data_IF_850604326211
#
_entry.id   IF_850604326211
#
_cell.length_a   1.000
_cell.length_b   1.000
_cell.length_c   1.000
_cell.angle_alpha   90.00
_cell.angle_beta   90.00
_cell.angle_gamma   90.00
#
_symmetry.space_group_name_H-M   'P 1'
#
loop_
_entity.id
_entity.type
_entity.pdbx_description
1 polymer ?
#
# COMPACT_ATOMS: atom_id res chain seq x y z
N UNK A 1 -35.32 -8.06 -17.35
CA UNK A 1 -34.99 -7.43 -15.87
C UNK A 1 -33.78 -7.36 -15.75
N UNK A 2 -32.69 -6.54 -15.39
CA UNK A 2 -31.27 -6.47 -14.84
C UNK A 2 -31.13 -7.50 -14.04
N UNK A 3 -29.70 -8.25 -14.09
CA UNK A 3 -29.02 -9.53 -13.58
C UNK A 3 -28.88 -8.56 -12.15
N UNK A 4 -29.38 -9.16 -10.68
CA UNK A 4 -29.21 -8.97 -9.65
C UNK A 4 -27.79 -9.82 -9.54
N UNK A 5 -27.00 -8.58 -8.93
CA UNK A 5 -25.41 -9.08 -8.55
C UNK A 5 -25.44 -8.86 -6.95
N UNK A 6 -24.55 -10.32 -6.13
CA UNK A 6 -24.29 -10.23 -4.74
C UNK A 6 -23.82 -9.95 -4.42
N UNK A 7 -22.75 -8.54 -4.70
CA UNK A 7 -21.69 -7.96 -3.86
C UNK A 7 -21.34 -8.37 -2.93
N UNK A 8 -19.85 -8.25 -2.46
CA UNK A 8 -19.81 -8.19 -1.11
C UNK A 8 -18.34 -7.66 -1.02
N UNK A 9 -17.84 -6.90 -0.16
CA UNK A 9 -16.49 -6.19 0.35
C UNK A 9 -16.19 -6.67 2.10
N UNK A 10 -15.05 -7.80 1.78
CA UNK A 10 -15.12 -8.17 3.10
C UNK A 10 -13.39 -7.60 3.93
N UNK A 11 -12.93 -6.17 3.29
CA UNK A 11 -11.67 -5.67 3.68
C UNK A 11 -12.22 -4.29 4.02
N UNK A 12 -12.62 -3.57 4.94
CA UNK A 12 -12.80 -1.92 5.47
C UNK A 12 -12.46 -1.38 5.92
N UNK A 13 -12.43 -0.27 6.59
CA UNK A 13 -12.32 0.74 7.81
C UNK A 13 -13.19 1.82 8.00
N UNK A 14 -12.86 2.42 9.08
CA UNK A 14 -13.91 2.81 9.49
C UNK A 14 -12.83 4.52 10.54
N UNK A 15 -12.71 3.93 11.75
CA UNK A 15 -12.32 4.56 12.87
C UNK A 15 -10.62 5.26 12.35
N UNK A 16 -9.68 4.79 12.03
CA UNK A 16 -8.37 5.17 11.43
C UNK A 16 -8.43 6.56 10.83
N UNK A 17 -9.39 6.93 9.64
CA UNK A 17 -9.46 8.29 9.02
C UNK A 17 -10.86 8.74 9.61
N UNK A 18 -11.56 8.58 10.58
CA UNK A 18 -12.36 9.29 11.61
C UNK A 18 -13.42 9.21 10.49
N UNK A 19 -13.79 8.19 9.80
CA UNK A 19 -14.80 8.04 8.71
C UNK A 19 -16.40 8.60 9.38
N UNK A 20 -17.46 9.38 8.90
CA UNK A 20 -18.73 9.10 9.76
C UNK A 20 -19.36 7.87 9.07
N UNK A 21 -19.74 7.23 10.28
CA UNK A 21 -20.68 5.94 9.91
C UNK A 21 -21.74 6.41 8.07
N UNK A 22 -22.25 7.37 8.06
CA UNK A 22 -23.25 7.82 7.31
C UNK A 22 -22.91 7.99 6.36
N UNK A 23 -21.40 8.71 6.00
CA UNK A 23 -20.70 8.75 4.88
C UNK A 23 -20.20 7.17 4.07
N UNK A 24 -19.50 6.25 5.29
CA UNK A 24 -19.25 4.86 4.73
C UNK A 24 -21.04 3.94 4.08
N UNK A 25 -21.91 3.92 5.07
CA UNK A 25 -22.87 3.53 4.00
C UNK A 25 -23.57 4.00 3.24
N UNK A 26 -23.24 5.16 2.63
CA UNK A 26 -23.86 5.79 1.17
C UNK A 26 -22.91 5.40 0.47
N UNK A 27 -21.50 5.14 0.58
CA UNK A 27 -20.58 4.90 -0.64
C UNK A 27 -21.18 2.74 -0.40
N UNK A 28 -21.67 1.83 0.44
CA UNK A 28 -21.74 0.86 0.31
C UNK A 28 -23.44 0.62 -0.67
N UNK A 29 -23.87 1.59 -0.17
CA UNK A 29 -25.28 1.84 -1.12
C UNK A 29 -24.76 2.28 -2.48
N UNK A 30 -24.34 3.36 -2.74
CA UNK A 30 -23.99 3.55 -3.73
C UNK A 30 -23.83 2.46 -4.68
N UNK A 31 -22.77 1.89 -4.19
CA UNK A 31 -21.73 0.32 -4.65
C UNK A 31 -22.73 -0.72 -4.93
N UNK A 32 -23.90 -1.15 -4.76
CA UNK A 32 -24.59 -1.96 -4.57
C UNK A 32 -24.40 -3.51 -3.87
N UNK A 33 -23.72 -3.08 -3.12
CA UNK A 33 -23.21 -3.94 -2.09
C UNK A 33 -24.32 -4.69 -1.44
N UNK A 34 -24.46 -6.09 -0.55
CA UNK A 34 -25.45 -6.74 -0.45
C UNK A 34 -24.84 -7.21 1.20
N UNK A 35 -23.38 -7.12 1.30
CA UNK A 35 -22.64 -7.28 2.57
C UNK A 35 -21.23 -6.77 2.87
N UNK A 36 -20.78 -6.23 3.31
CA UNK A 36 -19.36 -5.03 3.92
C UNK A 36 -19.16 -5.92 5.09
N UNK A 37 -17.93 -6.42 5.40
CA UNK A 37 -16.73 -6.75 6.80
C UNK A 37 -15.83 -5.43 7.20
N UNK A 38 -16.68 -5.18 8.30
CA UNK A 38 -15.59 -3.63 9.38
C UNK A 38 -14.38 -4.63 9.55
N UNK A 39 -13.44 -4.35 9.21
CA UNK A 39 -12.30 -5.06 10.04
C UNK A 39 -10.96 -4.05 10.12
N UNK A 40 -11.69 -3.13 11.04
CA UNK A 40 -10.54 -2.12 11.55
C UNK A 40 -9.40 -3.02 12.02
N UNK A 41 -8.51 -2.18 12.03
CA UNK A 41 -6.70 -2.24 12.57
C UNK A 41 -7.44 -2.40 14.15
N UNK A 42 -6.58 -3.64 14.77
CA UNK A 42 -6.76 -3.12 16.54
C UNK A 42 -6.31 -2.02 17.14
N UNK A 43 -5.32 -1.47 16.64
CA UNK A 43 -5.35 -0.10 17.34
C UNK A 43 -6.11 1.00 16.97
N UNK A 44 -7.30 0.79 16.44
CA UNK A 44 -8.10 1.58 16.71
C UNK A 44 -9.78 1.04 16.80
N UNK A 45 -9.14 0.06 17.42
CA UNK A 45 -10.72 -0.06 18.32
C UNK A 45 -12.00 -0.57 17.06
N UNK A 46 -11.77 -1.95 16.77
CA UNK A 46 -12.86 -2.50 15.69
C UNK A 46 -14.19 -2.57 16.37
N UNK A 47 -14.65 -3.15 17.73
CA UNK A 47 -15.67 -3.41 18.47
C UNK A 47 -16.34 -1.64 18.22
N UNK A 48 -15.58 -0.71 18.27
CA UNK A 48 -16.79 0.65 17.98
C UNK A 48 -16.75 0.68 16.44
N UNK A 49 -15.95 0.02 16.07
CA UNK A 49 -16.21 0.71 14.50
C UNK A 49 -17.47 -0.13 13.83
N UNK A 50 -17.86 -1.38 15.06
CA UNK A 50 -18.43 -2.21 14.43
C UNK A 50 -20.00 -1.45 14.72
N UNK A 51 -20.03 -1.45 16.13
CA UNK A 51 -21.28 -0.49 16.99
C UNK A 51 -21.79 0.85 16.17
N UNK A 52 -20.76 1.77 16.27
CA UNK A 52 -21.20 2.83 14.86
C UNK A 52 -21.72 2.44 13.78
N UNK A 53 -21.21 1.58 13.11
CA UNK A 53 -21.97 1.37 11.45
C UNK A 53 -23.20 0.67 11.77
N UNK A 54 -23.23 -0.36 12.95
CA UNK A 54 -24.64 -1.41 13.43
C UNK A 54 -25.88 -0.27 13.65
N UNK A 55 -25.51 0.43 14.14
CA UNK A 55 -26.06 1.34 14.68
C UNK A 55 -27.55 2.13 13.63
N UNK A 56 -26.67 2.18 12.33
CA UNK A 56 -27.71 2.93 11.44
C UNK A 56 -27.66 1.79 10.24
N UNK A 57 -27.42 0.74 10.70
CA UNK A 57 -27.21 -0.22 9.40
C UNK A 57 -28.75 -0.30 8.34
N UNK A 58 -28.38 -0.10 6.93
CA UNK A 58 -29.45 -0.60 6.53
C UNK A 58 -30.05 -1.48 6.30
N UNK A 59 -31.17 -1.59 6.03
CA UNK A 59 -31.89 -2.82 5.74
C UNK A 59 -31.06 -3.50 4.86
N UNK A 60 -31.34 -4.98 4.83
CA UNK A 60 -31.13 -5.89 3.54
C UNK A 60 -29.62 -5.73 3.05
N UNK A 61 -29.16 -5.30 3.79
CA UNK A 61 -27.20 -5.23 3.73
C UNK A 61 -26.69 -5.78 5.31
N UNK A 62 -25.52 -7.10 4.79
CA UNK A 62 -25.10 -7.56 6.00
C UNK A 62 -23.81 -6.98 6.28
N UNK A 63 -23.58 -6.50 7.41
CA UNK A 63 -22.13 -6.15 8.39
C UNK A 63 -21.54 -7.44 9.28
N UNK A 64 -20.46 -7.73 8.70
CA UNK A 64 -20.19 -8.56 9.07
C UNK A 64 -18.84 -8.09 9.94
N UNK A 65 -18.66 -8.30 10.90
CA UNK A 65 -18.07 -8.35 12.65
C UNK A 65 -16.69 -8.95 12.22
N UNK A 66 -15.34 -7.64 11.85
CA UNK A 66 -14.32 -8.61 12.26
C UNK A 66 -13.53 -7.25 12.84
N UNK A 67 -11.68 -8.06 12.36
CA UNK A 67 -10.49 -7.15 12.90
C UNK A 67 -10.10 -7.58 12.22
N UNK A 68 -8.79 -6.32 11.61
CA UNK A 68 -7.32 -6.41 10.94
C UNK A 68 -6.41 -6.89 12.43
N UNK A 69 -6.00 -8.07 12.64
CA UNK A 69 -5.32 -7.96 13.75
C UNK A 69 -3.45 -7.74 13.37
N UNK A 70 -2.93 -7.21 13.79
CA UNK A 70 -1.22 -7.01 13.68
C UNK A 70 -0.66 -8.09 14.23
N UNK A 71 0.07 -9.76 13.41
CA UNK A 71 0.65 -10.21 13.35
C UNK A 71 1.83 -10.21 13.11
N UNK A 72 2.98 -10.91 14.36
CA UNK A 72 4.25 -11.25 13.94
C UNK A 72 4.51 -11.53 12.61
N UNK A 73 3.57 -12.04 12.05
CA UNK A 73 3.79 -12.38 10.42
C UNK A 73 3.08 -11.56 9.44
N UNK A 74 2.87 -10.06 9.63
CA UNK A 74 2.21 -9.52 9.09
C UNK A 74 0.27 -9.05 9.44
N UNK A 75 -0.70 -8.77 8.64
CA UNK A 75 -1.72 -8.29 8.67
C UNK A 75 -2.32 -9.41 8.71
N UNK A 76 -3.47 -10.10 9.26
CA UNK A 76 -4.55 -11.13 9.58
C UNK A 76 -5.88 -10.86 9.73
N UNK A 77 -6.66 -11.20 8.35
CA UNK A 77 -8.13 -10.21 8.74
C UNK A 77 -8.90 -11.56 9.54
N UNK A 78 -9.48 -11.26 10.76
CA UNK A 78 -10.34 -12.28 11.17
C UNK A 78 -11.76 -11.80 10.81
N UNK A 79 -12.56 -12.47 11.21
CA UNK A 79 -14.42 -12.59 10.56
C UNK A 79 -14.77 -13.37 11.68
N UNK A 80 -15.88 -12.72 12.78
CA UNK A 80 -17.14 -13.72 13.14
C UNK A 80 -18.32 -13.37 12.48
N UNK A 81 -18.96 -14.48 13.18
CA UNK A 81 -20.30 -14.78 13.04
C UNK A 81 -21.44 -13.51 13.48
N UNK A 82 -21.17 -13.29 14.77
CA UNK A 82 -21.38 -12.36 15.51
C UNK A 82 -20.57 -11.16 16.36
N UNK A 83 -20.63 -10.32 17.31
CA UNK A 83 -19.63 -9.33 17.92
C UNK A 83 -19.01 -10.12 18.64
N UNK A 84 -18.88 -11.73 19.57
CA UNK A 84 -18.49 -11.78 20.33
C UNK A 84 -16.97 -11.87 19.61
N UNK A 85 -16.66 -11.70 18.79
CA UNK A 85 -15.07 -11.86 18.06
C UNK A 85 -14.58 -10.70 19.12
N UNK A 86 -15.24 -9.99 19.42
CA UNK A 86 -14.60 -8.39 20.11
C UNK A 86 -14.48 -9.31 21.72
N UNK A 87 -14.51 -10.07 22.24
CA UNK A 87 -14.84 -10.39 23.54
C UNK A 87 -13.56 -11.42 23.86
N UNK A 88 -12.43 -11.26 22.99
CA UNK A 88 -11.03 -12.31 22.79
C UNK A 88 -9.81 -11.02 22.72
N UNK A 89 -9.82 -10.52 23.95
CA UNK A 89 -8.33 -9.38 24.32
C UNK A 89 -6.85 -9.62 23.47
N UNK A 90 -6.93 -11.37 24.06
CA UNK A 90 -5.54 -11.78 22.95
C UNK A 90 -5.43 -11.31 21.64
N UNK A 91 -6.94 -11.32 20.63
CA UNK A 91 -6.61 -11.07 19.48
C UNK A 91 -6.63 -9.56 18.71
N UNK A 92 -7.18 -8.73 19.79
CA UNK A 92 -6.45 -7.04 19.69
C UNK A 92 -5.55 -6.58 20.05
N UNK A 93 -3.86 -7.55 20.65
CA UNK A 93 -2.72 -7.55 20.65
C UNK A 93 -1.55 -7.30 20.11
N UNK A 94 -1.00 -6.07 19.93
CA UNK A 94 -0.35 -5.68 18.61
C UNK A 94 0.54 -6.56 18.82
N UNK A 95 1.46 -7.26 17.66
CA UNK A 95 2.34 -8.15 17.78
C UNK A 95 1.98 -9.49 17.87
N UNK A 96 1.17 -9.34 17.98
CA UNK A 96 0.29 -11.53 18.39
C UNK A 96 1.22 -12.62 17.95
N UNK A 97 1.76 -13.45 18.30
CA UNK A 97 2.38 -14.55 17.48
C UNK A 97 1.71 -14.92 16.46
N UNK A 98 1.87 -15.41 15.13
CA UNK A 98 1.19 -16.11 14.09
C UNK A 98 0.14 -17.45 14.38
N UNK A 99 1.08 -18.17 14.86
CA UNK A 99 0.40 -19.79 15.76
C UNK A 99 -0.20 -19.31 17.01
N UNK A 100 0.37 -18.42 17.34
CA UNK A 100 -1.34 -18.08 18.78
C UNK A 100 -2.04 -17.51 18.18
N UNK A 101 -2.16 -16.72 17.26
CA UNK A 101 -3.63 -16.15 16.84
C UNK A 101 -4.14 -17.02 15.98
N UNK A 102 -4.13 -17.96 15.22
CA UNK A 102 -4.31 -19.36 14.61
C UNK A 102 -5.02 -20.24 15.48
N UNK A 103 -4.47 -20.94 16.53
CA UNK A 103 -4.74 -21.61 17.62
C UNK A 103 -5.76 -20.96 18.35
N UNK A 104 -6.45 -19.51 18.82
CA UNK A 104 -7.09 -18.65 19.14
C UNK A 104 -8.45 -18.75 18.39
N UNK A 105 -7.86 -18.61 17.06
CA UNK A 105 -9.17 -18.37 15.65
C UNK A 105 -9.92 -19.93 15.96
N UNK A 106 -8.87 -20.81 16.07
CA UNK A 106 -9.69 -21.87 15.21
C UNK A 106 -10.57 -22.63 16.99
N UNK A 107 -9.96 -22.18 18.28
CA UNK A 107 -10.51 -22.30 19.22
C UNK A 107 -11.99 -21.90 19.47
N UNK A 108 -12.10 -20.51 18.86
CA UNK A 108 -13.32 -19.84 18.71
C UNK A 108 -14.40 -20.01 17.36
N UNK A 109 -13.54 -21.10 16.61
CA UNK A 109 -14.50 -21.14 15.70
C UNK A 109 -14.92 -20.05 14.48
N UNK A 110 -13.74 -18.90 14.88
CA UNK A 110 -13.76 -17.97 13.95
C UNK A 110 -13.04 -18.14 12.50
N UNK A 111 -13.59 -17.00 11.76
CA UNK A 111 -12.77 -17.04 10.31
C UNK A 111 -11.57 -16.66 9.77
N UNK A 112 -10.65 -16.95 9.33
CA UNK A 112 -9.75 -15.44 9.24
C UNK A 112 -8.69 -15.53 7.60
N UNK A 113 -8.40 -14.56 7.75
CA UNK A 113 -7.32 -14.92 5.85
C UNK A 113 -6.24 -13.35 6.30
N UNK A 114 -4.85 -14.38 5.36
CA UNK A 114 -3.55 -13.43 5.29
C UNK A 114 -4.51 -12.02 4.16
N UNK A 115 -4.38 -10.49 5.11
CA UNK A 115 -4.90 -9.13 4.42
C UNK A 115 -3.33 -9.13 3.76
N UNK A 116 -3.79 -9.01 2.28
CA UNK A 116 -3.00 -8.63 1.31
C UNK A 116 -1.53 -9.21 1.31
N UNK A 117 -1.57 -10.90 0.60
CA UNK A 117 -0.12 -11.34 1.39
C UNK A 117 1.20 -11.24 0.68
N UNK A 118 0.78 -10.54 -0.42
CA UNK A 118 2.57 -9.37 -1.35
C UNK A 118 2.08 -8.15 -0.83
N UNK A 119 1.24 -7.42 0.15
CA UNK A 119 0.85 -6.15 0.73
C UNK A 119 2.63 -5.69 0.73
N UNK A 120 2.42 -4.66 1.12
CA UNK A 120 4.00 -3.86 1.78
C UNK A 120 4.41 -4.46 2.39
N UNK A 121 5.78 -4.15 3.19
CA UNK A 121 6.85 -5.01 4.17
C UNK A 121 6.95 -5.29 5.95
N UNK A 122 5.76 -4.30 6.03
CA UNK A 122 5.30 -4.26 7.17
C UNK A 122 3.88 -5.24 7.52
N UNK A 123 2.96 -5.41 6.74
CA UNK A 123 1.84 -5.38 6.63
C UNK A 123 1.62 -7.13 5.75
N UNK A 124 2.53 -7.58 4.93
CA UNK A 124 2.73 -9.20 3.77
C UNK A 124 3.25 -10.20 4.96
N UNK A 125 2.39 -10.92 5.18
CA UNK A 125 2.81 -12.40 5.80
C UNK A 125 3.97 -13.00 4.81
N UNK A 126 3.54 -13.04 3.11
CA UNK A 126 4.64 -13.53 2.71
C UNK A 126 6.33 -13.42 2.37
N UNK A 127 6.23 -11.72 2.68
CA UNK A 127 7.51 -10.74 2.76
C UNK A 127 8.16 -10.80 4.13
N UNK A 128 7.05 -11.38 4.96
CA UNK A 128 8.17 -10.86 6.60
C UNK A 128 8.04 -12.68 6.98
N UNK A 129 7.17 -13.50 6.56
CA UNK A 129 7.72 -14.91 7.48
C UNK A 129 8.17 -16.14 5.72
N UNK A 130 7.81 -15.28 4.80
CA UNK A 130 8.32 -16.65 3.43
C UNK A 130 6.96 -17.07 2.74
N UNK A 131 7.13 -17.00 2.06
CA UNK A 131 5.91 -17.94 0.72
C UNK A 131 5.71 -19.31 1.62
N UNK A 132 6.92 -19.99 1.56
CA UNK A 132 6.86 -21.56 2.13
C UNK A 132 5.87 -21.50 3.25
N UNK A 133 6.59 -21.05 4.13
CA UNK A 133 5.56 -21.23 5.77
C UNK A 133 4.55 -20.21 5.97
N UNK A 134 4.37 -19.28 4.82
CA UNK A 134 2.94 -19.44 4.69
C UNK A 134 1.88 -20.12 4.10
N UNK A 135 2.32 -21.19 2.99
CA UNK A 135 1.37 -21.79 2.21
C UNK A 135 1.60 -23.16 3.43
N UNK A 136 3.00 -23.44 4.81
CA UNK A 136 2.00 -24.55 5.73
C UNK A 136 1.19 -23.81 6.31
N UNK A 137 1.07 -22.58 6.85
CA UNK A 137 0.21 -21.92 7.85
C UNK A 137 -1.18 -22.44 6.92
N UNK A 138 -1.26 -21.61 6.34
CA UNK A 138 -3.13 -22.34 5.56
C UNK A 138 -3.52 -23.36 4.99
N UNK A 139 -2.48 -24.35 4.93
CA UNK A 139 -2.71 -25.54 5.12
C UNK A 139 -2.86 -26.21 6.33
N UNK A 140 -1.82 -26.04 7.44
CA UNK A 140 -1.82 -26.46 9.08
C UNK A 140 -3.13 -26.30 9.61
N UNK A 141 -3.75 -24.73 9.24
CA UNK A 141 -5.01 -24.33 9.98
C UNK A 141 -6.73 -23.82 8.93
N UNK A 142 -6.37 -24.53 7.62
CA UNK A 142 -7.39 -24.02 6.59
C UNK A 142 -7.99 -22.90 7.04
N UNK A 143 -6.69 -21.89 6.83
CA UNK A 143 -7.18 -20.46 6.57
C UNK A 143 -7.38 -19.94 4.85
N UNK A 144 -8.28 -18.84 4.75
CA UNK A 144 -7.86 -18.07 3.81
C UNK A 144 -6.80 -17.18 3.59
N UNK A 145 -6.96 -16.54 2.35
CA UNK A 145 -5.95 -15.61 1.62
C UNK A 145 -6.54 -14.42 0.98
N UNK A 146 -6.44 -13.13 1.16
CA UNK A 146 -6.73 -12.23 0.12
C UNK A 146 -6.08 -12.51 -1.26
N UNK A 147 -7.30 -12.96 -1.83
CA UNK A 147 -6.96 -12.72 -3.24
C UNK A 147 -6.88 -11.83 -4.32
N UNK A 148 -7.43 -10.72 -3.76
CA UNK A 148 -7.32 -9.36 -4.59
C UNK A 148 -7.61 -8.06 -3.58
N UNK A 149 -6.91 -7.11 -3.73
CA UNK A 149 -6.28 -6.24 -2.70
C UNK A 149 -6.71 -4.86 -3.33
N UNK A 150 -8.23 -4.40 -3.09
CA UNK A 150 -8.58 -3.53 -3.75
C UNK A 150 -7.46 -1.48 -3.66
N UNK A 151 -6.79 -1.68 -2.67
CA UNK A 151 -5.81 -0.95 -2.43
C UNK A 151 -4.42 -0.89 -3.50
N UNK A 152 -4.10 -2.19 -3.98
CA UNK A 152 -2.86 -2.41 -4.61
C UNK A 152 -2.94 -2.31 -6.25
N UNK A 153 -4.46 -2.97 -6.36
CA UNK A 153 -5.53 -3.01 -7.63
C UNK A 153 -5.57 -1.30 -8.00
N UNK A 154 -6.21 -0.81 -7.13
CA UNK A 154 -6.23 0.92 -7.44
C UNK A 154 -4.61 1.66 -7.41
N UNK A 155 -3.72 1.16 -6.76
CA UNK A 155 -1.88 1.73 -7.15
C UNK A 155 -1.70 1.48 -8.66
N UNK A 156 -2.18 0.17 -9.28
CA UNK A 156 -1.93 -0.20 -10.36
C UNK A 156 -2.77 0.48 -11.41
N UNK A 157 -3.88 0.90 -11.30
CA UNK A 157 -4.91 1.21 -12.31
C UNK A 157 -4.66 2.66 -12.13
N UNK A 158 -3.90 3.56 -11.39
CA UNK A 158 -3.17 4.86 -11.01
C UNK A 158 -2.24 4.87 -12.27
N UNK A 159 -0.89 3.81 -11.95
CA UNK A 159 -0.08 4.10 -12.60
C UNK A 159 0.10 3.76 -14.50
N UNK A 160 -1.03 3.12 -14.33
CA UNK A 160 -1.18 2.72 -16.14
C UNK A 160 -2.38 3.34 -16.66
N UNK A 161 -3.21 3.86 -15.97
CA UNK A 161 -4.55 4.72 -16.00
C UNK A 161 -4.84 6.17 -15.88
N UNK A 162 -4.02 6.80 -15.44
CA UNK A 162 -4.23 8.24 -15.11
C UNK A 162 -3.56 9.06 -16.33
N UNK A 163 -4.78 10.12 -16.72
CA UNK A 163 -4.12 11.01 -17.86
C UNK A 163 -2.81 11.84 -17.50
N UNK A 164 -2.85 11.99 -16.53
CA UNK A 164 -1.57 12.70 -15.91
C UNK A 164 -0.45 12.22 -15.78
N UNK A 165 -0.09 10.90 -15.87
CA UNK A 165 1.15 10.17 -16.06
C UNK A 165 0.73 9.85 -17.32
N UNK A 166 0.14 9.56 -18.59
CA UNK A 166 0.22 9.71 -19.94
C UNK A 166 0.52 11.02 -20.42
N UNK A 167 0.27 12.12 -19.74
CA UNK A 167 0.61 13.44 -20.57
C UNK A 167 1.88 13.40 -19.47
N UNK A 168 2.57 13.08 -18.68
CA UNK A 168 4.21 12.86 -17.71
C UNK A 168 5.03 12.07 -19.02
N UNK A 169 4.25 11.08 -19.24
CA UNK A 169 5.32 10.15 -20.70
C UNK A 169 4.99 10.85 -21.37
N UNK A 170 4.14 11.72 -22.12
CA UNK A 170 3.86 12.69 -23.41
C UNK A 170 5.14 13.29 -23.33
N UNK A 171 5.19 14.45 -22.16
CA UNK A 171 5.98 15.39 -22.01
C UNK A 171 7.57 14.96 -22.07
N UNK A 172 7.96 13.76 -20.97
CA UNK A 172 9.62 13.48 -21.27
C UNK A 172 9.39 12.43 -22.77
N UNK A 173 8.79 12.18 -23.59
CA UNK A 173 8.75 11.71 -24.83
C UNK A 173 9.20 12.79 -25.62
N UNK A 174 8.83 13.80 -25.17
CA UNK A 174 8.66 15.71 -26.07
C UNK A 174 10.01 16.15 -25.68
N UNK A 175 10.48 16.12 -24.68
CA UNK A 175 12.12 16.28 -24.21
C UNK A 175 13.15 15.28 -24.83
N UNK A 176 12.69 14.10 -24.83
CA UNK A 176 13.73 12.97 -25.15
C UNK A 176 14.30 13.09 -27.20
N UNK A 177 12.48 13.73 -27.33
CA UNK A 177 12.91 14.00 -29.10
C UNK A 177 13.51 15.18 -29.40
N UNK A 178 13.19 16.47 -28.31
CA UNK A 178 14.46 17.37 -28.08
C UNK A 178 16.08 17.36 -29.16
N UNK A 179 16.49 17.52 -30.16
CA UNK A 179 18.25 17.25 -29.95
C UNK A 179 19.18 17.70 -28.85
N UNK A 180 18.51 19.40 -28.68
CA UNK A 180 19.19 20.07 -27.51
C UNK A 180 19.48 20.09 -26.28
N UNK A 181 18.16 18.98 -26.19
CA UNK A 181 18.30 18.13 -24.36
C UNK A 181 18.82 17.22 -24.36
N UNK A 182 19.96 16.37 -25.42
CA UNK A 182 20.45 15.10 -24.62
C UNK A 182 21.88 15.12 -23.88
N UNK A 183 22.16 16.66 -23.90
CA UNK A 183 23.27 16.91 -22.86
C UNK A 183 23.30 16.50 -21.31
N UNK A 184 22.13 17.36 -21.02
CA UNK A 184 22.17 18.22 -19.72
C UNK A 184 20.46 16.97 -18.99
N UNK A 185 19.30 16.57 -19.65
CA UNK A 185 18.75 15.80 -19.17
C UNK A 185 18.45 14.53 -19.26
N UNK A 186 19.35 14.28 -20.36
CA UNK A 186 19.20 13.00 -20.06
C UNK A 186 18.75 11.41 -19.01
N UNK A 187 20.00 11.51 -18.12
CA UNK A 187 20.38 11.26 -17.09
C UNK A 187 19.09 11.37 -15.87
N UNK A 188 18.38 12.47 -15.62
CA UNK A 188 17.12 12.46 -14.79
C UNK A 188 15.79 12.43 -15.50
N UNK A 189 15.45 12.70 -16.54
CA UNK A 189 14.62 12.03 -17.05
C UNK A 189 14.07 10.57 -17.15
N UNK A 190 15.33 9.76 -17.95
CA UNK A 190 15.21 8.00 -17.45
C UNK A 190 14.83 7.61 -16.37
N UNK A 191 15.52 8.15 -15.43
CA UNK A 191 15.77 7.99 -13.96
C UNK A 191 14.60 7.64 -13.66
N UNK A 192 13.50 9.01 -13.55
CA UNK A 192 12.33 8.91 -13.02
C UNK A 192 11.36 8.06 -13.70
N UNK A 193 11.37 7.93 -15.37
CA UNK A 193 10.61 7.10 -16.01
C UNK A 193 10.78 5.89 -15.43
N UNK A 194 11.83 5.08 -15.73
CA UNK A 194 12.62 3.92 -15.03
C UNK A 194 11.60 3.77 -13.56
N UNK A 195 12.12 4.63 -12.88
CA UNK A 195 11.49 4.26 -11.46
C UNK A 195 9.78 4.39 -11.38
N UNK A 196 9.24 5.33 -12.41
CA UNK A 196 7.75 4.96 -12.22
C UNK A 196 7.45 3.56 -12.90
N UNK A 197 8.43 3.30 -13.90
CA UNK A 197 7.99 1.62 -14.79
C UNK A 197 8.45 0.65 -13.39
N UNK A 198 9.53 0.69 -12.75
CA UNK A 198 9.83 -0.40 -11.61
C UNK A 198 8.52 -0.18 -10.64
N UNK A 199 7.90 0.53 -10.03
CA UNK A 199 6.48 1.01 -9.11
C UNK A 199 5.65 0.39 -9.68
N UNK A 200 5.57 0.27 -10.93
CA UNK A 200 4.41 -0.40 -11.73
C UNK A 200 4.31 -1.71 -12.00
N UNK A 201 5.14 -1.95 -12.32
CA UNK A 201 5.64 -3.64 -12.71
C UNK A 201 5.81 -4.03 -11.24
N UNK A 202 6.37 -3.88 -9.88
CA UNK A 202 6.17 -4.27 -8.93
C UNK A 202 4.67 -4.14 -8.44
N UNK A 203 3.62 -3.42 -8.37
CA UNK A 203 2.68 -3.07 -8.40
C UNK A 203 1.64 -4.52 -8.72
N UNK A 204 1.84 -4.98 -10.17
CA UNK A 204 1.44 -5.55 -10.94
C UNK A 204 1.50 -7.07 -10.49
N UNK A 205 2.96 -6.79 -10.06
CA UNK A 205 3.63 -8.31 -9.77
C UNK A 205 2.77 -8.81 -8.14
N UNK A 206 2.74 -7.93 -7.63
CA UNK A 206 1.78 -8.34 -6.26
C UNK A 206 0.95 -8.73 -6.71
N UNK A 207 -0.25 -8.10 -7.33
CA UNK A 207 -1.41 -8.51 -7.56
C UNK A 207 -1.62 -9.73 -7.87
N UNK A 208 -0.35 -9.76 -9.07
CA UNK A 208 -0.27 -11.22 -9.74
C UNK A 208 -0.15 -12.38 -8.88
N UNK A 209 0.90 -11.97 -7.80
CA UNK A 209 1.22 -12.86 -6.72
C UNK A 209 0.60 -13.28 -5.67
N UNK A 210 -0.17 -12.68 -4.98
CA UNK A 210 -1.63 -12.56 -4.32
C UNK A 210 -2.39 -13.62 -4.74
N UNK A 211 -2.93 -13.63 -6.36
CA UNK A 211 -3.82 -14.26 -7.50
C UNK A 211 -3.19 -15.96 -7.25
N UNK A 212 -1.96 -15.90 -7.78
CA UNK A 212 -1.95 -17.64 -7.62
C UNK A 212 -1.55 -18.08 -6.49
N UNK A 213 -0.98 -17.07 -5.75
CA UNK A 213 -0.36 -17.69 -4.39
C UNK A 213 -1.92 -18.07 -3.41
N UNK A 214 -2.81 -17.68 -3.84
CA UNK A 214 -4.48 -18.31 -3.51
C UNK A 214 -5.13 -19.68 -3.44
N UNK A 215 -4.46 -20.22 -4.82
CA UNK A 215 -4.54 -21.27 -5.31
C UNK A 215 -4.04 -22.32 -3.48
N UNK A 216 -3.60 -21.98 -2.83
CA UNK A 216 -2.80 -22.99 -2.09
C UNK A 216 -3.77 -22.37 -0.62
N UNK A 217 -4.97 -21.67 -0.75
CA UNK A 217 -5.73 -21.64 0.54
C UNK A 217 -7.01 -22.29 0.61
N UNK A 218 -7.51 -22.41 1.69
CA UNK A 218 -8.93 -23.22 2.02
C UNK A 218 -9.77 -22.56 1.09
N UNK A 219 -9.98 -21.47 1.31
CA UNK A 219 -11.22 -19.94 0.34
C UNK A 219 -9.82 -18.82 0.25
N UNK A 220 -10.87 -18.30 -0.33
CA UNK A 220 -10.70 -17.09 -1.10
C UNK A 220 -11.23 -15.93 -0.19
N UNK A 221 -10.79 -14.49 0.26
CA UNK A 221 -11.73 -13.22 0.21
C UNK A 221 -11.00 -12.59 -0.91
N UNK A 222 -11.99 -11.51 -0.60
CA UNK A 222 -11.19 -10.01 -1.67
C UNK A 222 -12.07 -8.91 -1.10
N UNK A 223 -11.33 -7.41 -0.54
CA UNK A 223 -11.66 -6.16 -0.38
C UNK A 223 -11.03 -5.34 -0.35
N UNK A 224 -11.80 -4.25 -0.59
CA UNK A 224 -11.35 -3.07 -0.72
C UNK A 224 -10.00 -2.53 -0.21
N UNK A 225 -9.72 -2.78 1.18
CA UNK A 225 -8.90 -1.90 2.18
C UNK A 225 -8.99 -0.40 2.37
N UNK A 226 -10.47 -0.23 2.10
CA UNK A 226 -10.42 1.28 1.79
C UNK A 226 -11.38 1.98 3.31
N UNK A 227 -9.81 2.73 3.31
CA UNK A 227 -9.83 3.78 4.16
C UNK A 227 -10.59 5.51 4.34
N UNK A 228 -11.15 5.43 2.88
CA UNK A 228 -12.23 6.29 3.03
C UNK A 228 -13.58 5.79 1.94
N UNK A 229 -14.73 6.41 2.02
CA UNK A 229 -15.91 6.10 1.42
C UNK A 229 -16.09 5.53 0.31
N UNK A 230 -15.23 6.78 -0.72
CA UNK A 230 -15.47 6.45 -2.09
C UNK A 230 -14.72 4.93 -2.53
N UNK A 231 -13.47 4.37 -1.54
CA UNK A 231 -13.08 3.43 -2.50
C UNK A 231 -13.73 1.79 -1.67
N UNK A 232 -14.41 2.09 -0.87
CA UNK A 232 -15.48 1.20 -0.22
C UNK A 232 -15.97 0.10 -1.88
N UNK A 233 -15.52 -1.30 -1.99
CA UNK A 233 -16.52 -2.08 -2.80
C UNK A 233 -15.52 -1.39 -4.16
N UNK A 234 -14.43 -0.86 -3.82
CA UNK A 234 -13.32 -1.07 -5.18
C UNK A 234 -13.12 -2.51 -5.83
N UNK A 235 -13.20 -3.16 -4.98
CA UNK A 235 -12.94 -5.00 -5.00
C UNK A 235 -14.08 -5.59 -4.53
N UNK A 236 -14.32 -7.04 -5.06
CA UNK A 236 -15.49 -7.32 -4.65
C UNK A 236 -15.34 -8.81 -4.90
N UNK A 237 -16.24 -9.34 -3.95
CA UNK A 237 -16.85 -11.11 -4.26
C UNK A 237 -18.38 -11.17 -4.68
N UNK A 238 -18.30 -11.68 -5.40
CA UNK A 238 -19.54 -11.76 -6.34
C UNK A 238 -20.30 -13.04 -6.09
N UNK A 239 -21.55 -13.18 -4.90
CA UNK A 239 -21.92 -14.36 -4.39
C UNK A 239 -23.03 -15.07 -5.57
N UNK A 240 -23.06 -16.40 -5.79
CA UNK A 240 -24.13 -17.58 -6.44
C UNK A 240 -25.35 -16.72 -5.84
N UNK A 241 -25.72 -15.95 -4.72
CA UNK A 241 -27.39 -15.93 -3.97
C UNK A 241 -26.68 -14.93 -3.43
N UNK A 242 -28.07 -14.25 -2.32
CA UNK A 242 -27.99 -13.42 -1.42
C UNK A 242 -27.72 -14.11 0.05
N UNK A 243 -26.35 -13.92 0.93
CA UNK A 243 -26.88 -14.11 1.91
C UNK A 243 -28.11 -13.94 2.97
N UNK A 244 -28.40 -14.85 3.66
CA UNK A 244 -29.58 -14.45 4.37
C UNK A 244 -28.92 -13.64 6.22
N UNK A 245 -27.45 -14.31 6.28
CA UNK A 245 -26.89 -13.62 7.73
C UNK A 245 -25.30 -13.49 7.80
N UNK A 246 -24.53 -13.02 8.63
CA UNK A 246 -23.15 -13.15 8.89
C UNK A 246 -22.72 -14.74 8.77
N UNK A 247 -23.09 -15.68 9.23
CA UNK A 247 -23.22 -17.34 9.05
C UNK A 247 -23.17 -17.57 7.65
N UNK A 248 -24.12 -17.03 6.88
CA UNK A 248 -24.44 -18.26 6.02
C UNK A 248 -23.57 -17.72 4.99
N UNK A 249 -23.00 -15.81 4.82
CA UNK A 249 -21.99 -15.51 4.35
C UNK A 249 -20.57 -16.21 4.52
N UNK A 250 -20.41 -16.50 5.91
CA UNK A 250 -19.15 -17.01 6.21
C UNK A 250 -18.81 -18.20 5.59
N UNK A 251 -20.26 -19.05 5.69
CA UNK A 251 -20.23 -20.40 4.77
C UNK A 251 -20.37 -20.50 3.33
N UNK A 252 -20.65 -19.82 2.68
CA UNK A 252 -20.86 -19.39 1.26
C UNK A 252 -19.21 -19.12 0.90
N UNK A 253 -18.40 -18.38 1.20
CA UNK A 253 -16.82 -17.90 1.10
C UNK A 253 -16.00 -19.22 1.54
N UNK A 254 -16.54 -20.21 2.53
CA UNK A 254 -15.78 -21.10 2.66
C UNK A 254 -15.83 -22.13 1.87
N UNK A 255 -17.29 -22.64 1.23
CA UNK A 255 -17.66 -23.20 0.15
C UNK A 255 -17.40 -23.33 -1.19
N UNK A 256 -16.59 -21.74 -1.25
CA UNK A 256 -16.79 -21.40 -2.64
C UNK A 256 -17.49 -20.89 -3.10
N UNK A 257 -18.61 -20.77 -3.13
CA UNK A 257 -20.04 -20.16 -3.93
C UNK A 257 -20.37 -18.72 -4.25
N UNK A 258 -18.76 -18.30 -4.84
CA UNK A 258 -18.35 -17.34 -5.78
C UNK A 258 -18.63 -17.22 -7.11
N UNK A 259 -19.04 -16.54 -8.23
CA UNK A 259 -19.14 -16.05 -9.51
C UNK A 259 -17.77 -15.22 -9.83
N UNK A 260 -17.10 -14.73 -9.10
CA UNK A 260 -16.61 -13.28 -9.04
C UNK A 260 -15.68 -12.64 -7.99
N UNK A 261 -14.58 -12.84 -8.40
CA UNK A 261 -13.50 -12.36 -7.54
C UNK A 261 -12.13 -11.53 -7.38
N UNK A 262 -12.38 -9.78 -7.45
CA UNK A 262 -11.50 -8.99 -7.83
C UNK A 262 -11.70 -7.77 -8.14
N UNK A 263 -11.32 -6.98 -8.72
CA UNK A 263 -12.16 -5.36 -8.83
C UNK A 263 -13.57 -5.40 -9.02
N UNK A 264 -14.01 -4.38 -8.65
CA UNK A 264 -15.69 -4.68 -9.16
C UNK A 264 -15.95 -3.48 -10.48
N UNK A 265 -16.17 -4.54 -11.03
CA UNK A 265 -16.45 -4.67 -12.91
C UNK A 265 -17.88 -3.84 -12.84
N UNK A 266 -18.56 -4.03 -11.57
CA UNK A 266 -20.55 -4.07 -11.88
C UNK A 266 -20.65 -2.43 -12.08
N UNK A 267 -19.87 -1.45 -11.41
CA UNK A 267 -19.78 -0.16 -11.00
C UNK A 267 -19.28 0.62 -12.39
N UNK A 268 -20.19 1.54 -12.89
CA UNK A 268 -19.49 2.51 -14.19
C UNK A 268 -18.56 3.79 -13.27
N UNK A 269 -18.63 3.81 -12.19
CA UNK A 269 -17.66 4.87 -11.51
C UNK A 269 -16.19 4.10 -11.85
N UNK A 270 -15.34 4.55 -12.34
CA UNK A 270 -14.23 3.69 -12.15
C UNK A 270 -13.66 3.92 -11.11
N UNK A 271 -12.71 2.81 -10.65
CA UNK A 271 -12.28 2.55 -9.64
C UNK A 271 -11.12 3.91 -9.04
N UNK A 272 -11.02 4.83 -9.94
CA UNK A 272 -10.05 5.88 -9.13
C UNK A 272 -10.78 7.43 -9.80
N UNK A 273 -11.24 8.17 -9.12
CA UNK A 273 -11.01 9.67 -8.96
C UNK A 273 -10.03 9.67 -7.80
N UNK A 274 -9.24 9.41 -7.64
CA UNK A 274 -7.87 9.71 -6.08
C UNK A 274 -7.73 10.87 -6.74
N UNK A 275 -8.13 12.08 -5.79
CA UNK A 275 -7.87 13.71 -5.62
C UNK A 275 -5.94 13.26 -6.22
N UNK A 276 -5.57 14.53 -6.76
CA UNK A 276 -4.07 14.42 -7.24
C UNK A 276 -3.21 14.16 -5.74
N UNK A 277 -4.13 15.01 -4.47
CA UNK A 277 -3.13 14.97 -3.20
C UNK A 277 -3.24 13.21 -2.64
N UNK A 278 -4.00 12.78 -2.94
CA UNK A 278 -4.09 11.29 -2.23
C UNK A 278 -3.26 10.33 -3.55
N UNK A 279 -3.08 10.76 -4.72
CA UNK A 279 -2.41 9.92 -5.67
C UNK A 279 -0.95 9.92 -5.31
N UNK A 280 -0.60 11.56 -4.57
CA UNK A 280 0.63 11.76 -4.09
C UNK A 280 0.91 11.12 -2.93
N UNK A 281 0.37 11.09 -1.66
CA UNK A 281 0.34 10.64 -0.93
C UNK A 281 0.32 8.92 -1.02
N UNK A 282 -0.02 7.91 -1.78
CA UNK A 282 0.34 6.50 -2.21
C UNK A 282 1.70 6.72 -3.33
N UNK A 283 2.18 7.49 -4.03
CA UNK A 283 3.28 7.45 -4.33
C UNK A 283 4.25 7.72 -3.67
N UNK A 284 3.86 8.67 -2.47
CA UNK A 284 5.00 8.89 -1.60
C UNK A 284 5.10 7.78 -0.48
N UNK A 285 4.16 7.23 -0.08
CA UNK A 285 3.98 5.84 0.33
C UNK A 285 4.93 4.96 -0.24
N UNK A 286 4.90 4.50 -0.81
CA UNK A 286 5.68 3.51 -2.14
C UNK A 286 7.03 4.14 -2.17
N UNK A 287 7.21 5.66 -2.35
CA UNK A 287 8.70 5.94 -2.66
C UNK A 287 9.33 6.09 -1.59
N UNK A 288 9.12 6.68 -0.18
CA UNK A 288 9.35 6.60 1.10
C UNK A 288 9.56 5.42 2.04
N UNK A 289 9.12 4.09 1.25
CA UNK A 289 9.24 2.98 2.07
C UNK A 289 10.67 2.29 1.13
N UNK A 290 10.61 2.68 -0.11
CA UNK A 290 11.75 2.36 -0.72
C UNK A 290 13.12 2.80 -0.50
N UNK A 291 12.71 4.15 -0.26
CA UNK A 291 13.95 5.02 0.14
C UNK A 291 14.50 4.86 1.81
N UNK A 292 13.82 4.30 2.51
CA UNK A 292 14.60 3.60 3.59
C UNK A 292 15.12 2.04 3.68
N UNK A 293 15.25 1.53 2.30
CA UNK A 293 15.71 0.47 1.99
C UNK A 293 17.20 1.02 1.08
N UNK A 294 17.29 2.29 0.89
CA UNK A 294 18.46 2.53 0.42
C UNK A 294 19.69 3.36 1.15
N UNK A 295 19.35 3.43 2.39
CA UNK A 295 20.40 4.04 3.51
C UNK A 295 20.01 3.10 4.50
N UNK A 296 20.73 2.57 4.36
CA UNK A 296 21.55 2.50 5.44
C UNK A 296 22.61 3.22 5.48
N UNK A 297 23.13 4.36 6.22
CA UNK A 297 23.87 5.57 6.00
C UNK A 297 25.52 4.57 6.13
N UNK A 298 26.00 4.08 5.03
CA UNK A 298 27.11 3.83 5.28
C UNK A 298 27.83 5.42 6.03
N UNK A 299 28.40 4.58 7.20
CA UNK A 299 29.53 5.58 7.71
C UNK A 299 30.58 6.28 6.63
N UNK A 300 30.09 7.52 6.13
CA UNK A 300 30.77 8.31 5.46
C UNK A 300 32.33 8.01 6.17
N UNK A 301 33.27 7.17 5.83
CA UNK A 301 34.27 6.87 6.89
C UNK A 301 34.94 8.82 5.93
N UNK A 302 35.06 9.62 6.69
CA UNK A 302 35.61 11.00 6.98
C UNK A 302 37.21 10.77 6.59
N UNK A 303 37.09 11.28 4.93
CA UNK A 303 38.98 11.40 4.51
C UNK A 303 39.69 11.26 5.30
N UNK A 304 40.39 10.32 6.07
CA UNK A 304 41.65 10.20 6.62
C UNK A 304 42.48 11.67 6.30
N UNK A 305 43.08 12.80 6.98
CA UNK A 305 43.77 14.11 6.46
C UNK A 305 44.23 13.56 5.62
N UNK A 306 45.35 12.57 5.20
CA UNK A 306 46.44 12.39 4.41
C UNK A 306 45.89 12.04 2.95
N UNK A 307 44.60 11.58 2.89
CA UNK A 307 43.55 12.12 1.53
C UNK A 307 43.24 13.46 1.43
N UNK A 308 43.14 14.32 2.15
CA UNK A 308 42.85 15.53 2.20
C UNK A 308 43.82 15.95 1.49
N UNK A 309 45.20 15.64 2.16
CA UNK A 309 46.21 16.88 1.68
C UNK A 309 46.83 16.36 0.58
N UNK A 310 46.73 14.97 -0.05
CA UNK A 310 47.27 14.35 -1.10
C UNK A 310 46.27 15.26 -2.04
N UNK A 311 44.82 15.34 -1.81
CA UNK A 311 44.22 16.60 -3.09
C UNK A 311 43.93 18.15 -2.83
N UNK A 312 44.65 18.51 -1.80
CA UNK A 312 45.10 19.92 -1.98
C UNK A 312 46.82 20.28 -2.73
N UNK A 313 47.73 19.09 -2.44
CA UNK A 313 48.69 19.07 -3.24
C UNK A 313 48.53 19.07 -4.87
N UNK A 314 47.83 17.98 -5.12
CA UNK A 314 47.06 17.76 -6.74
C UNK A 314 46.30 18.99 -7.01
N UNK A 315 45.49 19.56 -6.28
CA UNK A 315 45.04 20.96 -7.10
C UNK A 315 45.69 22.09 -6.85
N UNK A 316 47.11 21.85 -6.02
CA UNK A 316 47.59 23.58 -5.94
C UNK A 316 48.68 23.27 -7.07
N UNK A 317 49.39 22.07 -7.94
CA UNK A 317 50.50 21.58 -8.97
C UNK A 317 50.00 21.83 -9.94
N UNK A 318 48.47 21.17 -10.17
CA UNK A 318 47.80 21.56 -11.69
C UNK A 318 46.92 22.67 -11.97
N UNK A 319 46.82 23.51 -11.38
CA UNK A 319 46.00 25.01 -11.15
C UNK A 319 46.96 25.90 -11.71
N UNK A 320 48.08 26.08 -11.02
CA UNK A 320 49.37 26.97 -11.01
C UNK A 320 49.77 27.48 -12.44
N UNK A 321 50.47 25.79 -12.98
CA UNK A 321 50.73 26.14 -14.20
C UNK A 321 50.23 26.18 -15.38
N UNK A 322 48.73 26.00 -15.45
CA UNK A 322 48.08 26.10 -16.41
C UNK A 322 47.95 27.44 -17.02
N UNK A 323 47.04 28.54 -15.45
CA UNK A 323 46.95 29.42 -15.58
C UNK A 323 48.06 31.32 -15.80
N UNK A 324 48.90 30.64 -15.84
CA UNK A 324 50.21 31.85 -15.88
C UNK A 324 50.92 31.54 -17.77
N UNK A 325 50.90 30.57 -19.02
CA UNK A 325 50.88 30.59 -19.63
C UNK A 325 50.51 31.40 -20.79
N UNK A 326 48.78 31.91 -20.24
CA UNK A 326 47.78 32.18 -21.57
C UNK A 326 47.26 33.91 -20.61
N UNK A 327 48.06 35.19 -20.84
CA UNK A 327 47.01 36.18 -21.67
C UNK A 327 48.01 37.33 -21.44
N UNK A 328 49.04 37.91 -22.90
CA UNK A 328 50.09 39.36 -22.38
C UNK A 328 48.60 40.55 -22.42
N UNK A 329 49.14 40.99 -21.28
CA UNK A 329 48.54 42.37 -20.95
C UNK A 329 47.19 42.60 -20.82
N UNK A 330 47.31 42.50 -19.12
CA UNK A 330 45.83 43.45 -18.78
C UNK A 330 46.22 43.37 -16.97
N UNK A 331 46.90 43.78 -16.40
CA UNK A 331 46.91 43.57 -14.79
C UNK A 331 45.19 43.87 -14.17
N UNK A 332 44.59 42.76 -13.73
CA UNK A 332 43.51 42.93 -13.38
C UNK A 332 43.92 41.94 -11.81
N UNK A 333 43.96 44.08 -11.04
CA UNK A 333 43.92 43.86 -9.25
C UNK A 333 43.41 43.16 -8.59
N UNK A 334 43.16 41.96 -8.10
CA UNK A 334 41.99 42.12 -7.61
C UNK A 334 42.02 41.97 -6.00
N UNK A 335 41.86 43.08 -5.78
CA UNK A 335 41.77 43.15 -3.43
C UNK A 335 41.16 42.42 -3.06
N UNK A 336 41.51 41.66 -2.31
CA UNK A 336 40.85 40.69 -1.48
C UNK A 336 40.40 41.65 -0.24
N UNK A 337 39.46 41.98 0.16
CA UNK A 337 38.92 42.30 1.53
C UNK A 337 38.65 41.20 2.45
N UNK A 338 39.37 40.59 3.44
CA UNK A 338 38.79 40.08 4.52
C UNK A 338 38.09 40.85 5.14
N UNK A 339 36.71 40.46 5.40
CA UNK A 339 35.86 40.62 6.09
C UNK A 339 34.56 39.72 6.31
N UNK A 340 34.05 38.85 7.47
CA UNK A 340 33.69 38.78 8.94
C UNK A 340 33.54 37.12 9.02
N UNK A 341 34.21 37.07 10.02
CA UNK A 341 33.79 35.66 10.93
C UNK A 341 34.63 35.71 12.11
N UNK A 342 33.87 37.03 12.97
CA UNK A 342 34.41 36.44 14.29
C UNK A 342 32.96 36.47 15.52
N UNK A 343 32.24 35.62 15.50
CA UNK A 343 31.47 35.44 16.54
C UNK A 343 31.62 35.82 17.88
N UNK A 344 31.40 36.24 18.75
CA UNK A 344 31.04 36.13 20.37
C UNK A 344 31.75 35.84 21.51
N UNK A 345 31.66 36.29 22.21
CA UNK A 345 31.99 36.49 23.89
C UNK A 345 32.33 38.05 24.30
N UNK A 346 31.73 38.20 25.23
CA UNK A 346 31.13 38.04 27.09
C UNK A 346 29.88 39.39 27.19
#
# INVERSE_FOLDING_TARGET
MTKKHYLVDLHTHLNEKKIKPKDWWKAVKEKKLCGVAITEHVEYDPELAYKKLKSIQPRGVILLPGMEAKTTAGHLLIYGTNESIYKIPKLQNINLPIEEALKIIKKNNLTASFAHPYGYKTDSTCLIIGEKKTKQLLKKYKIGTEYYNGMLGSANGLVFGSKWIKRFYAFFNIIDKRQTTRILTLNSSTKIKTQLENIALETLDRVRKAIIFSENAAYITVGSDAHYPRTIGSSVIQLKKQPKNEAELIQMIKKKEILWAGPNVFTTTPVDHLKRKELLEGVKYIATHKIKKTIKPKKLKKPTKKKIEKIKQKINTKSIKKITKKIPGKKIVFNLKKKIFKGKKQ
#
